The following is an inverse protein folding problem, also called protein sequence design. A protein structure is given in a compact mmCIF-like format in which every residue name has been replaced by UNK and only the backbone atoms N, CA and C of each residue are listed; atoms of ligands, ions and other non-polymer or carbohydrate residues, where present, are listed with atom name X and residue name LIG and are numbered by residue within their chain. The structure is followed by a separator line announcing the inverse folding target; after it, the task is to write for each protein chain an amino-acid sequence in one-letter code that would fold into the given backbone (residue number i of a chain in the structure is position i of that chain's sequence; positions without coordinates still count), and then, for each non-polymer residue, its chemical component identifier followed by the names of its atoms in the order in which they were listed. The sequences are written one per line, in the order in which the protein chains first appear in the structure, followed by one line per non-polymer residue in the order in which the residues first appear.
data_IF_729951730944
#
_entry.id   IF_729951730944
#
_cell.length_a   1.000
_cell.length_b   1.000
_cell.length_c   1.000
_cell.angle_alpha   90.00
_cell.angle_beta   90.00
_cell.angle_gamma   90.00
#
_symmetry.space_group_name_H-M   'P 1'
#
loop_
_entity.id
_entity.type
_entity.pdbx_description
1 polymer ?
#
# COMPACT_ATOMS: atom_id res chain seq x y z
N UNK A 1 -4.15 -4.67 6.31
CA UNK A 1 -4.37 -2.87 6.88
C UNK A 1 -4.72 -2.64 7.80
N UNK A 2 -6.06 -2.90 8.56
CA UNK A 2 -6.06 -2.33 9.85
C UNK A 2 -5.05 -2.71 11.20
N UNK A 3 -4.52 -4.03 11.08
CA UNK A 3 -3.46 -4.27 12.20
C UNK A 3 -2.26 -3.37 12.07
N UNK A 4 -1.91 -3.29 10.84
CA UNK A 4 -0.79 -2.53 10.18
C UNK A 4 -0.76 -0.72 10.42
N UNK A 5 -1.80 -0.69 10.14
CA UNK A 5 -2.15 1.11 10.98
C UNK A 5 -2.00 0.98 11.72
N UNK A 6 -2.36 -0.14 12.87
CA UNK A 6 -2.20 0.31 14.45
C UNK A 6 -0.53 0.21 14.69
N UNK A 7 0.51 -0.75 14.01
CA UNK A 7 1.75 -0.79 13.93
C UNK A 7 1.94 0.60 14.01
N UNK A 8 2.14 1.14 12.75
CA UNK A 8 2.22 2.49 12.55
C UNK A 8 2.15 3.48 13.13
N UNK A 9 1.11 3.34 13.72
CA UNK A 9 0.56 4.70 14.71
C UNK A 9 1.38 4.91 16.20
N UNK A 10 2.02 3.69 16.12
CA UNK A 10 3.40 3.24 17.33
C UNK A 10 4.52 4.10 17.22
N UNK A 11 4.96 3.75 15.76
CA UNK A 11 6.15 4.46 15.20
C UNK A 11 6.91 5.52 15.84
N UNK A 12 8.00 5.84 16.29
CA UNK A 12 8.06 7.23 17.07
C UNK A 12 8.05 8.85 16.03
N UNK A 13 8.27 8.06 14.88
CA UNK A 13 8.29 9.73 13.82
C UNK A 13 7.39 9.97 13.01
N UNK A 14 6.01 8.99 13.57
CA UNK A 14 4.47 8.70 12.57
C UNK A 14 3.91 9.77 13.93
N UNK A 15 3.39 10.78 12.60
CA UNK A 15 2.45 11.72 13.57
C UNK A 15 0.84 11.33 13.58
N UNK A 16 0.71 10.95 12.15
CA UNK A 16 -1.08 10.25 12.27
C UNK A 16 -1.32 9.47 11.29
N UNK A 17 -2.23 8.42 11.19
CA UNK A 17 -2.16 7.37 10.32
C UNK A 17 -3.71 7.37 10.03
N UNK A 18 -3.78 7.73 8.40
CA UNK A 18 -5.54 7.78 7.88
C UNK A 18 -5.15 6.39 7.41
N UNK A 19 -6.56 5.64 6.83
CA UNK A 19 -6.68 4.57 6.56
C UNK A 19 -8.09 4.27 5.76
N UNK A 20 -7.84 4.17 4.91
CA UNK A 20 -9.86 3.57 4.10
C UNK A 20 -9.91 2.23 3.66
N UNK A 21 -10.67 2.22 2.97
CA UNK A 21 -11.26 1.00 1.93
C UNK A 21 -12.86 1.55 1.05
N UNK A 22 -12.50 1.30 -0.14
CA UNK A 22 -13.42 1.73 -0.83
C UNK A 22 -13.71 0.76 -2.42
N UNK A 23 -14.75 0.80 -2.76
CA UNK A 23 -15.07 0.13 -3.62
C UNK A 23 -15.63 0.35 -4.86
N UNK A 24 -15.00 0.44 -5.89
CA UNK A 24 -14.85 1.04 -7.15
C UNK A 24 -15.19 0.31 -7.90
N UNK A 25 -16.11 1.05 -9.23
CA UNK A 25 -16.35 0.81 -10.65
C UNK A 25 -15.43 1.57 -11.93
N UNK A 26 -14.37 0.88 -12.09
CA UNK A 26 -13.40 1.19 -13.52
C UNK A 26 -13.87 0.32 -14.57
N UNK A 27 -14.19 1.29 -15.70
CA UNK A 27 -14.37 0.73 -17.26
C UNK A 27 -15.16 -0.62 -16.92
N UNK A 28 -16.30 -1.05 -16.11
CA UNK A 28 -17.33 -1.89 -15.26
C UNK A 28 -16.71 -3.10 -15.22
N UNK A 29 -15.36 -2.80 -14.57
CA UNK A 29 -14.49 -3.97 -13.06
C UNK A 29 -14.95 -3.21 -12.08
N UNK A 30 -15.72 -4.04 -11.21
CA UNK A 30 -15.21 -3.74 -9.80
C UNK A 30 -13.94 -3.73 -9.23
N UNK A 31 -13.29 -2.65 -8.21
CA UNK A 31 -12.03 -2.78 -7.96
C UNK A 31 -12.28 -2.30 -6.29
N UNK A 32 -12.03 -2.95 -5.41
CA UNK A 32 -11.75 -3.04 -4.01
C UNK A 32 -10.18 -2.22 -3.96
N UNK A 33 -10.02 -1.19 -3.33
CA UNK A 33 -9.17 -0.27 -3.03
C UNK A 33 -8.72 -0.03 -1.40
N UNK A 34 -7.77 -0.11 -1.35
CA UNK A 34 -7.08 -0.09 0.24
C UNK A 34 -6.08 0.73 0.60
N UNK A 35 -6.13 1.32 1.62
CA UNK A 35 -4.85 2.23 1.57
C UNK A 35 -4.52 2.41 2.97
N UNK A 36 -3.24 2.92 3.55
CA UNK A 36 -2.99 3.14 4.65
C UNK A 36 -1.61 4.12 4.58
N UNK A 37 -1.88 5.94 4.92
CA UNK A 37 -1.03 6.25 4.92
C UNK A 37 -0.72 7.16 6.30
N UNK A 38 0.60 6.50 6.41
CA UNK A 38 1.26 7.26 7.78
C UNK A 38 2.05 9.08 6.75
N UNK A 39 1.77 9.50 8.37
CA UNK A 39 1.95 10.91 8.27
C UNK A 39 3.46 11.06 9.40
N UNK A 40 4.27 11.94 8.26
CA UNK A 40 5.40 11.51 9.33
C UNK A 40 5.93 13.47 9.99
N UNK A 41 6.39 13.43 11.19
CA UNK A 41 6.34 15.04 11.76
C UNK A 41 7.24 15.63 10.89
N UNK A 42 7.95 15.51 9.57
CA UNK A 42 8.62 16.17 8.49
C UNK A 42 7.57 16.70 7.78
N UNK A 43 6.39 16.33 7.59
CA UNK A 43 5.26 16.91 6.98
C UNK A 43 5.57 15.52 5.60
N UNK A 44 6.37 14.99 5.45
CA UNK A 44 6.42 14.05 4.07
C UNK A 44 5.13 12.58 4.75
N UNK A 45 5.06 11.80 3.71
CA UNK A 45 3.53 11.12 4.21
C UNK A 45 4.05 9.47 3.67
N UNK A 46 4.18 8.20 4.03
CA UNK A 46 4.48 7.07 3.55
C UNK A 46 3.03 6.65 3.45
N UNK A 47 2.80 5.92 2.10
CA UNK A 47 1.35 5.52 1.58
C UNK A 47 1.76 4.24 1.17
N UNK A 48 0.91 3.48 1.33
CA UNK A 48 0.02 1.73 1.28
C UNK A 48 -0.71 1.61 0.51
N UNK A 49 -0.89 1.47 -0.44
CA UNK A 49 -1.99 1.17 -1.34
C UNK A 49 -1.89 -0.33 -1.81
N UNK A 50 -3.64 -1.08 -1.74
CA UNK A 50 -3.13 -2.16 -2.75
C UNK A 50 -5.23 -2.06 -3.40
N UNK A 51 -4.58 -2.45 -4.89
CA UNK A 51 -6.27 -2.71 -5.53
C UNK A 51 -6.24 -4.01 -5.91
N UNK A 52 -7.53 -4.29 -5.70
CA UNK A 52 -8.00 -5.77 -6.23
C UNK A 52 -9.06 -5.75 -6.55
N UNK A 53 -8.44 -6.10 -8.18
CA UNK A 53 -10.00 -6.08 -9.29
C UNK A 53 -9.97 -7.84 -9.47
N UNK A 54 -11.40 -7.91 -10.15
CA UNK A 54 -12.08 -9.47 -11.00
C UNK A 54 -11.58 -8.52 -12.49
N UNK A 55 -10.64 -9.31 -13.17
CA UNK A 55 -10.66 -8.94 -14.45
C UNK A 55 -10.66 -10.35 -15.37
N UNK A 56 -11.94 -10.22 -16.18
CA UNK A 56 -11.95 -11.90 -16.97
C UNK A 56 -12.50 -13.18 -15.34
N UNK A 57 -11.56 -14.14 -15.29
CA UNK A 57 -12.01 -15.66 -14.83
C UNK A 57 -10.74 -15.34 -13.93
N UNK A 58 -9.72 -13.78 -13.92
CA UNK A 58 -8.28 -13.55 -13.02
C UNK A 58 -8.62 -12.73 -12.24
N UNK A 59 -8.15 -12.87 -10.76
CA UNK A 59 -8.40 -11.67 -9.93
C UNK A 59 -6.69 -10.97 -10.05
N UNK A 60 -6.76 -9.67 -10.08
CA UNK A 60 -5.38 -8.51 -10.41
C UNK A 60 -5.64 -8.44 -9.25
N UNK A 61 -4.02 -7.99 -8.12
CA UNK A 61 -3.46 -7.79 -7.11
C UNK A 61 -2.58 -6.34 -7.51
N UNK A 62 -2.84 -5.46 -7.38
CA UNK A 62 -1.59 -4.52 -7.40
C UNK A 62 -1.17 -3.97 -5.85
N UNK A 63 0.15 -3.63 -5.57
CA UNK A 63 -0.04 -2.90 -4.32
C UNK A 63 1.18 -1.94 -4.35
N UNK A 64 1.19 -0.98 -4.20
CA UNK A 64 1.82 0.47 -4.33
C UNK A 64 2.41 0.97 -2.90
N UNK A 65 3.52 1.35 -2.72
CA UNK A 65 3.79 1.60 -2.02
C UNK A 65 4.64 3.28 -2.12
N UNK A 66 4.36 4.37 -1.72
CA UNK A 66 5.16 5.71 -1.82
C UNK A 66 5.31 6.24 -1.08
N UNK A 67 6.37 7.10 -0.95
CA UNK A 67 7.15 7.95 -0.02
C UNK A 67 6.96 9.39 -0.76
N UNK A 68 5.63 10.40 -0.73
CA UNK A 68 5.58 11.15 -0.84
C UNK A 68 6.65 12.45 0.13
N UNK A 69 7.77 13.19 -0.61
CA UNK A 69 8.46 14.07 0.51
C UNK A 69 7.90 14.88 -0.85
N UNK A 70 8.58 16.65 -0.13
CA UNK A 70 7.53 17.69 -0.46
C UNK A 70 7.43 18.26 -2.33
N UNK A 71 6.20 18.30 -2.55
CA UNK A 71 6.19 18.74 -3.79
C UNK A 71 7.08 18.13 -5.02
N UNK A 72 7.95 17.15 -5.48
CA UNK A 72 8.61 17.14 -6.44
C UNK A 72 9.12 15.73 -6.77
N UNK A 73 9.20 14.48 -5.50
CA UNK A 73 9.84 13.56 -5.22
C UNK A 73 9.18 12.61 -4.60
N UNK A 74 8.44 12.27 -5.64
CA UNK A 74 8.02 10.52 -5.42
C UNK A 74 8.86 9.13 -5.40
N UNK A 75 9.06 8.39 -4.23
CA UNK A 75 10.07 7.12 -4.69
C UNK A 75 8.60 6.20 -4.07
N UNK A 76 8.23 5.34 -5.60
CA UNK A 76 7.05 4.24 -5.58
C UNK A 76 7.63 3.40 -6.04
N UNK A 77 7.56 2.19 -5.32
CA UNK A 77 7.38 0.58 -5.41
C UNK A 77 5.75 0.24 -5.49
N UNK A 78 6.17 -0.46 -6.72
CA UNK A 78 4.55 -1.52 -6.87
C UNK A 78 5.05 -3.07 -7.37
N UNK A 79 4.00 -3.72 -6.95
CA UNK A 79 4.11 -5.08 -7.20
C UNK A 79 2.68 -5.31 -7.29
N UNK A 80 2.69 -6.49 -8.57
CA UNK A 80 1.70 -7.36 -8.86
C UNK A 80 1.94 -8.78 -8.92
N UNK A 81 0.46 -8.97 -8.65
CA UNK A 81 0.06 -10.47 -8.85
C UNK A 81 -1.16 -10.91 -9.35
N UNK A 82 -1.33 -12.32 -9.40
CA UNK A 82 -2.47 -13.19 -10.36
C UNK A 82 -2.54 -14.16 -9.23
N UNK A 83 -4.18 -13.99 -9.48
CA UNK A 83 -4.93 -15.19 -8.63
C UNK A 83 -6.22 -15.99 -8.98
N UNK A 84 -6.08 -17.18 -9.31
CA UNK A 84 -7.14 -17.64 -9.91
C UNK A 84 -8.39 -18.28 -9.69
N UNK A 85 -7.53 -18.33 -7.87
CA UNK A 85 -8.56 -18.97 -6.78
C UNK A 85 -8.43 -18.09 -5.51
N UNK A 86 -9.26 -18.01 -4.59
CA UNK A 86 -9.39 -17.51 -3.55
C UNK A 86 -8.28 -17.42 -2.14
N UNK A 87 -7.62 -18.68 -2.63
CA UNK A 87 -6.73 -18.98 -1.77
C UNK A 87 -5.24 -18.65 -2.18
N UNK A 88 -5.18 -18.70 -3.76
CA UNK A 88 -4.06 -17.57 -4.18
C UNK A 88 -4.24 -16.41 -4.04
N UNK A 89 -5.47 -15.34 -3.75
CA UNK A 89 -5.29 -14.25 -4.24
C UNK A 89 -5.05 -13.94 -2.31
N UNK A 90 -5.52 -14.85 -1.08
CA UNK A 90 -4.79 -14.32 0.23
C UNK A 90 -3.39 -14.62 0.25
N UNK A 91 -3.02 -15.79 -0.77
CA UNK A 91 -1.21 -15.38 -1.10
C UNK A 91 -0.82 -14.75 -1.50
N UNK A 92 -1.12 -14.10 -2.64
CA UNK A 92 -0.59 -12.90 -3.10
C UNK A 92 -1.00 -11.67 -2.38
N UNK A 93 -2.01 -11.11 -1.75
CA UNK A 93 -2.00 -10.57 -0.70
C UNK A 93 -0.81 -10.30 0.30
N UNK A 94 -0.47 -11.24 0.91
CA UNK A 94 0.35 -11.55 1.83
C UNK A 94 1.80 -11.03 1.64
N UNK A 95 2.31 -11.96 -0.15
CA UNK A 95 3.41 -11.43 -0.77
C UNK A 95 3.64 -10.57 -1.09
N UNK A 96 2.35 -9.75 -1.45
CA UNK A 96 1.99 -8.16 -2.01
C UNK A 96 2.84 -6.93 -0.52
N UNK A 97 2.04 -7.51 0.22
CA UNK A 97 2.18 -6.85 1.82
C UNK A 97 3.64 -6.79 2.40
N UNK A 98 4.12 -8.17 2.00
CA UNK A 98 6.12 -8.55 2.56
C UNK A 98 6.75 -7.73 1.47
N UNK A 99 6.23 -7.52 0.14
CA UNK A 99 6.67 -6.84 -0.98
C UNK A 99 6.98 -5.64 -0.31
N UNK A 100 6.27 -4.91 -0.31
CA UNK A 100 6.20 -3.52 0.29
C UNK A 100 6.81 -3.11 1.65
N UNK A 101 7.24 -3.68 2.05
CA UNK A 101 8.17 -3.44 3.34
C UNK A 101 9.27 -2.14 2.84
N UNK A 102 8.66 -0.69 2.83
CA UNK A 102 9.60 0.09 2.34
C UNK A 102 11.27 0.27 2.65
N UNK A 103 12.01 0.40 1.91
CA UNK A 103 13.63 -0.06 2.03
C UNK A 103 14.10 1.39 3.20
N UNK A 104 13.49 1.29 4.20
CA UNK A 104 13.71 1.86 5.71
C UNK A 104 15.83 1.74 5.63
N UNK A 105 16.22 1.58 4.58
CA UNK A 105 18.14 1.75 4.98
C UNK A 105 18.50 3.43 3.65
N UNK A 106 17.05 3.40 2.62
CA UNK A 106 17.52 4.95 1.76
C UNK A 106 17.93 6.25 2.19
N UNK A 107 17.30 6.25 3.56
CA UNK A 107 17.17 7.65 4.17
C UNK A 107 17.00 8.12 4.87
N UNK A 108 17.69 7.19 5.83
CA UNK A 108 18.05 7.71 7.90
C UNK A 108 19.69 7.23 7.81
N UNK A 109 20.41 7.69 6.76
CA UNK A 109 21.74 8.14 6.66
C UNK A 109 22.71 8.90 6.25
N UNK A 110 21.66 10.02 6.25
CA UNK A 110 22.04 11.15 5.69
C UNK A 110 21.96 12.37 7.05
N UNK A 111 22.28 12.19 8.27
CA UNK A 111 22.78 13.52 9.08
C UNK A 111 24.18 12.22 9.52
#
# INVERSE_FOLDING_TARGET
MVAFAKQLSKEQLVSDVIKGIDCRIYDGNTIYEQFVEAKLDNGSSICWWIDIGQRKEQWEIEGTVSLNADSSSIIRQTAHYHANTIDELSSALKATLSSLLFVGDITYKSE
#
